data_IF_327518439196
#
_entry.id   IF_327518439196
#
_cell.length_a   1.000
_cell.length_b   1.000
_cell.length_c   1.000
_cell.angle_alpha   90.00
_cell.angle_beta   90.00
_cell.angle_gamma   90.00
#
_symmetry.space_group_name_H-M   'P 1'
#
loop_
_entity.id
_entity.type
_entity.pdbx_description
1 polymer ?
#
# COMPACT_ATOMS: atom_id res chain seq x y z
N UNK A 1 7.14 -12.59 0.24
CA UNK A 1 5.31 -12.40 0.38
C UNK A 1 4.70 -11.47 -0.75
N UNK A 2 4.89 -10.15 -0.43
CA UNK A 2 4.65 -9.48 -1.65
C UNK A 2 5.69 -8.64 -2.42
N UNK A 3 4.72 -8.23 -3.68
CA UNK A 3 5.22 -7.14 -4.55
C UNK A 3 4.24 -6.41 -5.23
N UNK A 4 4.81 -5.66 -5.53
CA UNK A 4 4.23 -4.42 -6.10
C UNK A 4 4.94 -3.97 -7.18
N UNK A 5 3.95 -3.29 -8.32
CA UNK A 5 3.86 -2.73 -9.77
C UNK A 5 3.54 -1.37 -9.60
N UNK A 6 3.97 -0.16 -10.20
CA UNK A 6 3.52 0.70 -10.82
C UNK A 6 2.95 0.96 -12.07
N UNK A 7 1.94 1.02 -12.51
CA UNK A 7 1.91 1.11 -14.02
C UNK A 7 2.51 1.71 -14.47
N UNK A 8 2.71 0.93 -16.15
CA UNK A 8 4.27 1.57 -17.12
C UNK A 8 5.41 1.19 -16.47
N UNK A 9 5.61 0.59 -15.39
CA UNK A 9 7.08 0.37 -14.53
C UNK A 9 7.44 -1.61 -14.64
N UNK A 10 8.31 -1.45 -14.83
CA UNK A 10 8.87 -3.11 -13.95
C UNK A 10 8.73 -2.78 -12.59
N UNK A 11 8.47 -4.20 -12.09
CA UNK A 11 8.00 -4.72 -10.71
C UNK A 11 8.99 -4.24 -9.66
N UNK A 12 9.06 -3.80 -8.44
CA UNK A 12 9.31 -3.32 -7.97
C UNK A 12 10.53 -4.30 -7.04
N UNK A 13 11.91 -4.26 -6.80
CA UNK A 13 12.39 -5.30 -5.67
C UNK A 13 12.15 -5.37 -4.84
N UNK A 14 12.35 -7.17 -4.31
CA UNK A 14 11.49 -7.38 -2.61
C UNK A 14 11.85 -6.40 -2.27
N UNK A 15 10.64 -6.23 -1.07
CA UNK A 15 9.97 -5.16 -0.19
C UNK A 15 11.24 -4.61 1.27
N UNK A 16 11.59 -3.35 1.45
CA UNK A 16 12.28 -3.66 2.61
C UNK A 16 11.63 -3.87 3.89
N UNK A 17 11.89 -5.22 4.57
CA UNK A 17 11.11 -5.26 5.86
C UNK A 17 11.42 -4.51 6.67
N UNK A 18 10.84 -3.87 7.86
CA UNK A 18 10.73 -3.06 8.94
C UNK A 18 11.05 -4.16 10.16
N UNK A 19 9.73 -4.62 10.01
CA UNK A 19 9.78 -6.09 10.88
C UNK A 19 8.98 -7.35 10.93
N UNK A 20 8.71 -8.00 11.47
CA UNK A 20 7.96 -9.28 10.96
C UNK A 20 6.45 -9.10 10.58
N UNK A 21 5.94 -7.87 10.86
CA UNK A 21 4.60 -7.50 10.25
C UNK A 21 4.49 -6.56 9.28
N UNK A 22 5.72 -5.21 9.06
CA UNK A 22 5.66 -4.43 8.41
C UNK A 22 6.92 -4.66 7.23
N UNK A 23 6.35 -4.30 6.14
CA UNK A 23 6.93 -4.02 4.90
C UNK A 23 6.70 -2.96 4.05
N UNK A 24 8.03 -2.02 3.35
CA UNK A 24 7.84 -1.10 2.61
C UNK A 24 8.30 -1.11 1.57
N UNK A 25 7.70 -0.50 0.31
CA UNK A 25 8.36 0.09 -1.19
C UNK A 25 8.72 1.74 -1.46
N UNK A 26 10.07 1.70 -1.36
CA UNK A 26 10.32 2.84 -2.19
C UNK A 26 9.60 2.96 -3.39
N UNK A 27 8.89 4.08 -3.67
CA UNK A 27 7.98 4.64 -5.22
C UNK A 27 8.98 5.45 -5.67
N UNK A 28 9.84 5.36 -6.05
CA UNK A 28 10.14 6.67 -7.19
C UNK A 28 9.76 7.51 -7.82
N UNK A 29 9.93 8.35 -7.90
CA UNK A 29 8.81 9.47 -9.21
C UNK A 29 7.98 9.43 -9.09
N UNK A 30 6.97 9.80 -7.79
CA UNK A 30 6.03 9.79 -7.79
C UNK A 30 4.81 10.37 -7.91
N UNK A 31 5.26 11.64 -8.29
CA UNK A 31 4.38 12.44 -8.66
C UNK A 31 3.99 12.15 -10.71
N UNK A 32 4.71 10.53 -10.75
CA UNK A 32 3.90 10.42 -12.06
C UNK A 32 3.13 9.36 -11.93
N UNK A 33 3.03 8.27 -11.08
CA UNK A 33 1.86 7.22 -10.21
C UNK A 33 0.44 7.55 -10.50
N UNK A 34 0.31 7.02 -11.14
CA UNK A 34 -1.29 6.66 -11.39
C UNK A 34 -2.03 5.56 -10.76
N UNK A 35 -1.50 4.16 -11.04
CA UNK A 35 -1.77 3.29 -10.56
C UNK A 35 -1.07 2.37 -9.80
N UNK A 36 -1.11 1.73 -8.17
CA UNK A 36 -0.41 0.82 -7.81
C UNK A 36 -1.11 -0.34 -7.56
N UNK A 37 -0.05 -1.34 -7.88
CA UNK A 37 -1.28 -2.95 -8.36
C UNK A 37 -0.07 -3.37 -6.90
N UNK A 38 -0.67 -3.64 -5.81
CA UNK A 38 -0.08 -4.93 -4.73
C UNK A 38 -0.39 -6.35 -4.78
N UNK A 39 0.34 -7.33 -4.73
CA UNK A 39 0.14 -7.99 -4.52
C UNK A 39 1.03 -9.42 -3.91
N UNK A 40 0.42 -10.32 -2.91
CA UNK A 40 1.21 -11.53 -2.74
C UNK A 40 1.60 -12.30 -3.51
N UNK A 41 3.13 -12.54 -3.81
CA UNK A 41 3.92 -13.39 -4.54
C UNK A 41 3.55 -14.75 -4.59
N UNK A 42 2.82 -15.44 -3.62
CA UNK A 42 2.21 -17.07 -3.57
C UNK A 42 3.44 -17.72 -2.79
N UNK A 43 4.25 -17.32 -2.27
CA UNK A 43 5.85 -17.96 -1.35
C UNK A 43 5.01 -18.16 0.00
N UNK A 44 4.18 -17.32 0.69
CA UNK A 44 4.20 -17.42 1.98
C UNK A 44 2.05 -16.86 1.65
N UNK A 45 1.42 -17.83 2.25
CA UNK A 45 -0.06 -17.23 2.66
C UNK A 45 0.27 -16.46 3.84
N UNK A 46 -1.05 -15.72 4.11
CA UNK A 46 -1.58 -15.07 5.88
C UNK A 46 -1.81 -16.31 6.73
N UNK A 47 -1.40 -16.32 7.74
CA UNK A 47 -1.68 -16.89 8.84
C UNK A 47 -3.28 -17.20 9.11
N UNK A 48 -4.24 -18.20 9.84
CA UNK A 48 -5.36 -17.81 9.76
C UNK A 48 -6.09 -16.50 10.40
N UNK A 49 -7.18 -15.44 9.89
CA UNK A 49 -7.47 -14.29 10.52
C UNK A 49 -6.42 -13.24 10.32
N UNK A 50 -5.62 -13.17 9.74
CA UNK A 50 -5.14 -12.17 9.51
C UNK A 50 -4.59 -11.74 7.83
N UNK A 51 -4.62 -10.66 7.40
CA UNK A 51 -4.69 -10.20 6.05
C UNK A 51 -3.12 -9.06 5.96
N UNK A 52 -3.05 -8.01 5.00
CA UNK A 52 -2.39 -6.78 5.06
C UNK A 52 -3.73 -5.80 4.75
N UNK A 53 -3.03 -4.47 5.39
CA UNK A 53 -3.32 -3.27 4.86
C UNK A 53 -1.97 -2.74 4.23
N UNK A 54 -2.64 -1.63 2.83
CA UNK A 54 -1.46 -1.08 2.57
C UNK A 54 -1.85 0.53 2.58
N UNK A 55 -1.09 1.08 2.98
CA UNK A 55 -0.88 2.25 3.14
C UNK A 55 -0.07 3.30 2.52
N UNK A 56 0.09 4.82 1.82
CA UNK A 56 0.59 5.36 1.37
C UNK A 56 1.08 6.27 1.93
N UNK A 57 2.85 6.96 1.66
CA UNK A 57 3.31 8.07 2.25
C UNK A 57 3.36 8.85 1.22
N UNK A 58 2.94 10.08 0.99
CA UNK A 58 3.57 11.01 -0.22
C UNK A 58 5.25 11.38 0.84
N UNK A 59 5.74 12.00 -0.28
CA UNK A 59 7.14 13.23 0.09
C UNK A 59 6.22 14.60 0.56
N UNK A 60 6.94 15.10 1.53
CA UNK A 60 6.46 16.73 1.55
C UNK A 60 7.25 17.39 2.70
N UNK A 61 7.20 18.29 3.11
CA UNK A 61 7.72 19.33 3.91
C UNK A 61 6.54 19.28 4.91
N UNK A 62 6.16 18.60 5.65
CA UNK A 62 5.08 18.62 6.39
C UNK A 62 5.63 17.15 7.59
N UNK A 63 4.71 16.74 8.65
CA UNK A 63 4.56 15.45 9.49
C UNK A 63 4.09 14.48 8.02
N UNK A 64 4.93 13.34 8.37
CA UNK A 64 4.69 12.11 7.08
C UNK A 64 2.99 11.68 7.65
N UNK A 65 2.56 11.92 6.63
CA UNK A 65 0.80 11.55 6.48
C UNK A 65 0.88 10.13 5.67
N UNK A 66 0.58 9.36 6.51
CA UNK A 66 0.34 7.74 6.03
C UNK A 66 -1.79 7.70 5.64
N UNK A 67 -1.59 7.47 4.14
CA UNK A 67 -3.10 7.01 3.98
C UNK A 67 -3.26 6.18 3.29
N UNK A 68 -4.37 5.52 3.98
CA UNK A 68 -4.73 3.82 3.96
C UNK A 68 -5.40 3.79 2.60
N UNK A 69 -4.68 3.29 1.87
CA UNK A 69 -5.48 2.51 0.56
C UNK A 69 -6.37 1.52 0.20
N UNK A 70 -5.88 0.32 1.37
CA UNK A 70 -7.18 -0.71 1.31
C UNK A 70 -6.31 -1.95 1.64
N UNK A 71 -6.47 -2.72 0.98
CA UNK A 71 -6.02 -4.10 2.34
C UNK A 71 -6.18 -5.20 1.16
N UNK A 72 -5.38 -6.48 1.66
CA UNK A 72 -5.20 -7.51 0.87
C UNK A 72 -5.45 -8.77 1.70
N UNK A 73 -6.22 -10.03 1.65
CA UNK A 73 -6.62 -11.39 2.06
C UNK A 73 -6.10 -12.50 1.29
N UNK A 74 -5.99 -13.61 1.93
CA UNK A 74 -5.87 -14.82 1.15
C UNK A 74 -7.34 -15.37 0.70
N UNK A 75 -7.97 -14.63 0.61
CA UNK A 75 -9.40 -14.03 0.30
C UNK A 75 -9.34 -13.74 -1.47
N UNK A 76 -8.69 -12.53 -1.42
CA UNK A 76 -8.46 -11.27 -2.20
C UNK A 76 -6.81 -10.72 -2.16
N UNK A 77 -5.91 -12.12 -2.73
CA UNK A 77 -4.52 -11.70 -2.56
C UNK A 77 -3.50 -10.80 -3.31
N UNK A 78 -4.92 -9.45 -4.53
CA UNK A 78 -4.12 -9.06 -4.94
C UNK A 78 -4.92 -7.64 -5.18
N UNK A 79 -4.97 -5.94 -4.49
CA UNK A 79 -5.40 -4.88 -5.23
C UNK A 79 -5.01 -4.08 -6.58
N UNK A 80 -5.42 -3.61 -6.85
CA UNK A 80 -5.43 -2.42 -7.68
C UNK A 80 -5.64 -0.94 -6.71
N UNK A 81 -4.93 0.41 -6.57
CA UNK A 81 -5.05 1.55 -5.98
C UNK A 81 -4.94 2.40 -7.44
N UNK A 82 -5.92 3.35 -7.34
CA UNK A 82 -5.98 4.21 -7.87
C UNK A 82 -5.68 5.43 -6.91
N UNK A 83 -4.49 6.17 -7.08
CA UNK A 83 -3.89 7.15 -6.79
C UNK A 83 -4.13 8.46 -7.39
N UNK A 84 -5.24 9.53 -6.67
CA UNK A 84 -5.63 10.42 -6.54
C UNK A 84 -4.93 11.97 -6.67
N UNK A 85 -5.10 12.42 -7.47
CA UNK A 85 -3.87 13.93 -7.68
C UNK A 85 -4.10 15.01 -6.25
N UNK A 86 -4.67 14.57 -4.84
CA UNK A 86 -4.83 15.21 -4.10
C UNK A 86 -3.76 15.69 -3.12
N UNK A 87 -2.25 15.11 -3.36
CA UNK A 87 -1.20 16.07 -3.22
C UNK A 87 0.02 15.85 -3.66
N UNK A 88 -0.18 16.11 -4.59
CA UNK A 88 1.79 16.21 -5.41
C UNK A 88 1.97 17.57 -4.59
N UNK A 89 2.92 17.85 -3.64
CA UNK A 89 3.15 18.68 -3.56
C UNK A 89 4.66 18.60 -3.76
N UNK A 90 4.87 19.52 -4.62
CA UNK A 90 6.05 19.61 -5.51
C UNK A 90 6.92 20.68 -4.66
N UNK A 91 7.84 19.60 -3.91
CA UNK A 91 8.93 19.87 -2.88
C UNK A 91 10.25 18.38 -3.44
N UNK A 92 11.28 19.01 -3.43
CA UNK A 92 12.28 18.50 -3.79
C UNK A 92 12.91 16.98 -3.64
N UNK A 93 11.57 15.93 -2.78
CA UNK A 93 11.34 15.02 -2.39
C UNK A 93 10.84 13.75 -3.71
N UNK A 94 11.10 13.25 -4.64
CA UNK A 94 10.04 12.69 -5.67
C UNK A 94 9.39 11.29 -5.15
N UNK A 95 10.10 10.69 -4.02
CA UNK A 95 10.03 8.94 -3.57
C UNK A 95 8.92 9.48 -2.45
N UNK A 96 7.75 8.65 -3.21
CA UNK A 96 6.09 8.28 -2.09
C UNK A 96 7.31 7.09 -1.29
N UNK A 97 5.99 6.64 -0.18
CA UNK A 97 6.50 4.54 0.27
C UNK A 97 5.42 4.64 0.57
N UNK A 98 5.07 3.15 0.57
CA UNK A 98 4.09 1.94 0.19
C UNK A 98 4.69 1.36 1.15
N UNK A 99 2.97 1.34 2.28
CA UNK A 99 3.80 0.55 3.56
C UNK A 99 2.53 -0.99 3.27
N UNK A 100 3.10 -1.63 3.88
CA UNK A 100 2.32 -2.78 4.03
C UNK A 100 2.32 -3.14 5.58
N UNK A 101 1.12 -3.36 6.19
CA UNK A 101 0.97 -3.67 7.78
C UNK A 101 0.36 -5.24 7.61
N UNK A 102 0.74 -6.20 8.07
CA UNK A 102 0.37 -7.17 8.56
C UNK A 102 -0.71 -7.25 10.04
N UNK A 103 -1.85 -7.33 9.74
CA UNK A 103 -2.60 -7.48 10.81
C UNK A 103 -3.91 -7.95 10.48
N UNK A 104 -4.54 -8.36 12.37
CA UNK A 104 -5.97 -9.04 12.56
C UNK A 104 -7.16 -9.02 11.26
N UNK A 105 -7.99 -9.66 11.11
CA UNK A 105 -8.97 -9.32 10.15
C UNK A 105 -10.02 -8.28 10.61
N UNK A 106 -10.03 -8.13 11.86
CA UNK A 106 -10.79 -7.13 12.71
C UNK A 106 -10.47 -5.69 12.80
N UNK A 107 -9.25 -5.93 12.47
CA UNK A 107 -8.01 -4.55 12.82
C UNK A 107 -8.34 -3.60 11.59
N UNK A 108 -8.04 -4.74 10.39
CA UNK A 108 -8.75 -4.40 8.74
C UNK A 108 -9.95 -3.73 8.27
N UNK A 109 -10.66 -4.86 9.35
CA UNK A 109 -12.13 -4.15 9.10
C UNK A 109 -12.69 -2.59 9.77
N UNK A 110 -12.04 -2.57 11.04
CA UNK A 110 -11.93 -1.33 11.27
C UNK A 110 -11.18 0.23 10.83
N UNK A 111 -10.33 -0.64 10.29
CA UNK A 111 -9.46 0.62 9.51
C UNK A 111 -10.08 0.70 8.20
N UNK A 112 -10.84 0.10 7.44
CA UNK A 112 -11.55 0.54 6.64
C UNK A 112 -13.26 0.87 6.49
N UNK A 113 -13.53 0.65 7.98
CA UNK A 113 -14.93 1.24 8.23
C UNK A 113 -14.79 2.66 8.62
N UNK A 114 -13.37 3.01 9.02
CA UNK A 114 -12.70 4.17 9.26
C UNK A 114 -12.57 5.47 7.96
N UNK A 115 -12.75 4.61 6.74
CA UNK A 115 -12.03 5.29 5.65
C UNK A 115 -13.46 5.43 4.25
N UNK A 116 -13.69 7.26 4.36
CA UNK A 116 -14.77 7.66 4.03
C UNK A 116 -14.64 8.27 2.70
N UNK A 117 -15.12 6.85 1.72
CA UNK A 117 -15.55 7.24 0.44
C UNK A 117 -14.60 6.77 -0.48
N UNK A 118 -14.72 6.06 -1.67
CA UNK A 118 -14.48 5.68 -3.13
C UNK A 118 -13.21 4.89 -3.42
N UNK A 119 -12.59 4.31 -2.23
CA UNK A 119 -11.70 3.25 -2.61
C UNK A 119 -11.89 1.66 -2.14
N UNK A 120 -12.96 1.48 -1.40
CA UNK A 120 -13.50 0.31 -0.99
C UNK A 120 -13.38 -0.27 -2.10
N UNK A 121 -13.24 -0.62 -3.16
CA UNK A 121 -12.73 -2.09 -4.14
C UNK A 121 -12.91 -3.13 -3.01
N UNK A 122 -14.19 -3.94 -3.00
CA UNK A 122 -14.07 -4.79 -1.47
C UNK A 122 -13.28 -5.40 -1.44
N UNK A 123 -12.47 -5.90 -0.47
CA UNK A 123 -12.11 -7.19 0.24
C UNK A 123 -13.29 -8.05 1.04
#
# INVERSE_FOLDING_TARGET
MFSCVVAGRLPLPPPQQIDETHAVFILENAEQINHVVVFMTGEQPFPPGYGATVHLQWPGEGAPQWQLLGCLRNTKPSAIFRIRDTKRQSGGQTAATLGISIETDDEIDRQLGNMSGSAAGGC
#
